data_IF_657060488388
#
_entry.id   IF_657060488388
#
_cell.length_a   1.000
_cell.length_b   1.000
_cell.length_c   1.000
_cell.angle_alpha   90.00
_cell.angle_beta   90.00
_cell.angle_gamma   90.00
#
_symmetry.space_group_name_H-M   'P 1'
#
loop_
_entity.id
_entity.type
_entity.pdbx_description
1 polymer ?
#
# COMPACT_ATOMS: atom_id res chain seq x y z
N UNK A 1 6.11 0.96 23.87
CA UNK A 1 7.45 0.14 24.41
C UNK A 1 7.61 -1.40 23.47
N UNK A 2 6.88 -2.03 23.01
CA UNK A 2 7.20 -3.24 22.28
C UNK A 2 7.54 -2.75 21.14
N UNK A 3 7.05 -1.62 20.18
CA UNK A 3 7.37 -1.60 18.85
C UNK A 3 8.67 -1.18 18.98
N UNK A 4 9.05 -0.16 20.10
CA UNK A 4 10.48 0.19 20.23
C UNK A 4 11.38 -0.90 20.72
N UNK A 5 11.18 -1.58 21.37
CA UNK A 5 11.99 -3.10 21.29
C UNK A 5 12.01 -3.74 20.42
N UNK A 6 11.31 -3.73 19.36
CA UNK A 6 11.69 -4.89 18.37
C UNK A 6 13.09 -4.48 17.71
N UNK A 7 13.70 -5.48 17.35
CA UNK A 7 14.70 -5.51 16.27
C UNK A 7 14.69 -5.04 14.82
N UNK A 8 13.54 -5.67 14.33
CA UNK A 8 12.94 -5.65 12.84
C UNK A 8 11.50 -5.21 12.91
N UNK A 9 11.26 -4.15 13.19
CA UNK A 9 9.46 -4.25 12.68
C UNK A 9 9.28 -3.48 10.99
N UNK A 10 8.08 -3.77 11.35
CA UNK A 10 7.46 -3.31 9.74
C UNK A 10 5.85 -2.98 10.37
N UNK A 11 5.58 -1.69 9.50
CA UNK A 11 4.47 -0.80 9.57
C UNK A 11 3.67 -1.32 7.95
N UNK A 12 1.89 -2.02 8.58
CA UNK A 12 1.32 -2.57 7.33
C UNK A 12 0.17 -1.27 7.49
N UNK A 13 0.14 -0.53 6.56
CA UNK A 13 -0.95 0.31 6.44
C UNK A 13 -2.28 -0.16 5.87
N UNK A 14 -3.72 0.09 5.80
CA UNK A 14 -4.62 -0.41 5.63
C UNK A 14 -5.30 0.75 5.41
N UNK A 15 -6.71 0.33 4.51
CA UNK A 15 -7.67 1.27 3.99
C UNK A 15 -7.92 2.43 5.17
N UNK A 16 -8.30 1.71 6.54
CA UNK A 16 -8.55 2.86 7.46
C UNK A 16 -7.69 4.08 7.80
N UNK A 17 -6.50 4.28 7.43
CA UNK A 17 -5.70 4.90 7.22
C UNK A 17 -6.08 5.92 6.13
N UNK A 18 -6.24 5.55 4.70
CA UNK A 18 -6.95 6.56 3.95
C UNK A 18 -8.54 7.40 4.33
N UNK A 19 -8.94 6.29 5.34
CA UNK A 19 -10.82 6.79 5.74
C UNK A 19 -10.50 8.07 6.88
N UNK A 20 -9.43 7.84 7.84
CA UNK A 20 -9.11 8.84 8.85
C UNK A 20 -8.18 9.86 8.61
N UNK A 21 -7.86 9.81 7.21
CA UNK A 21 -7.08 11.06 6.40
C UNK A 21 -5.89 11.03 7.68
N UNK A 22 -5.27 9.58 7.65
CA UNK A 22 -3.75 9.70 8.74
C UNK A 22 -2.78 9.44 8.09
N UNK A 23 -2.51 9.47 6.98
CA UNK A 23 -1.37 9.70 6.39
C UNK A 23 0.08 10.46 6.50
N UNK A 24 -0.45 11.99 6.75
CA UNK A 24 0.69 12.11 7.50
C UNK A 24 1.01 12.01 9.03
N UNK A 25 0.16 11.55 9.85
CA UNK A 25 0.52 10.63 11.29
C UNK A 25 1.47 9.26 10.78
N UNK A 26 0.81 8.83 10.08
CA UNK A 26 1.68 7.41 9.65
C UNK A 26 3.08 7.96 8.80
N UNK A 27 3.42 8.85 8.24
CA UNK A 27 4.11 8.92 7.37
C UNK A 27 5.29 9.72 8.56
N UNK A 28 4.76 10.72 9.76
CA UNK A 28 5.44 11.22 10.50
C UNK A 28 5.85 10.28 11.63
N UNK A 29 5.08 9.39 12.35
CA UNK A 29 5.45 8.14 12.95
C UNK A 29 6.91 7.03 11.77
N UNK A 30 6.67 6.83 11.02
CA UNK A 30 7.78 5.48 9.99
C UNK A 30 8.88 7.09 10.04
N UNK A 31 8.73 8.15 10.04
CA UNK A 31 10.30 9.07 9.98
C UNK A 31 10.82 9.68 11.42
N UNK A 32 10.25 9.51 12.39
CA UNK A 32 10.54 9.38 13.66
C UNK A 32 11.41 7.80 13.96
N UNK A 33 10.74 7.00 13.87
CA UNK A 33 10.94 5.65 14.38
C UNK A 33 12.05 5.27 12.90
N UNK A 34 12.40 5.44 11.71
CA UNK A 34 13.04 4.58 11.04
C UNK A 34 12.32 3.61 10.35
N UNK A 35 11.39 2.89 10.39
CA UNK A 35 10.48 1.72 10.19
C UNK A 35 9.64 1.74 9.00
N UNK A 36 10.27 0.80 8.10
CA UNK A 36 9.61 0.71 7.16
C UNK A 36 7.90 0.56 7.17
N UNK A 37 7.78 1.10 5.58
CA UNK A 37 6.53 0.88 5.46
C UNK A 37 5.89 0.04 4.29
N UNK A 38 4.85 -1.14 4.25
CA UNK A 38 4.25 -1.55 3.63
C UNK A 38 2.65 -1.43 3.37
N UNK A 39 2.34 -1.32 2.18
CA UNK A 39 0.59 -0.88 2.62
C UNK A 39 -0.16 -2.14 2.06
N UNK A 40 -1.42 -2.65 2.58
CA UNK A 40 -2.05 -3.64 2.08
C UNK A 40 -2.39 -3.10 0.54
N UNK A 41 -3.28 -3.93 -0.40
CA UNK A 41 -3.87 -3.39 -1.78
C UNK A 41 -4.74 -2.94 -1.58
N UNK A 42 -5.76 -3.08 -0.91
CA UNK A 42 -7.11 -1.91 -0.44
C UNK A 42 -6.49 -0.19 0.30
N UNK A 43 -5.25 -0.29 0.92
CA UNK A 43 -4.69 0.89 1.65
C UNK A 43 -3.05 1.38 0.38
N UNK A 44 -3.14 0.99 -0.71
CA UNK A 44 -2.24 1.28 -1.51
C UNK A 44 -2.71 3.10 -1.92
N UNK A 45 -1.68 3.85 -1.66
CA UNK A 45 -1.93 5.69 -1.53
C UNK A 45 -2.06 5.58 -0.07
N UNK A 46 -2.00 5.26 0.69
CA UNK A 46 -2.07 5.45 2.03
C UNK A 46 -0.41 5.94 2.58
N UNK A 47 0.41 5.60 2.02
CA UNK A 47 1.54 5.96 2.18
C UNK A 47 2.60 6.28 0.76
N UNK A 48 3.27 7.38 0.72
CA UNK A 48 4.09 7.95 -0.33
C UNK A 48 5.06 6.69 -0.82
N UNK A 49 4.65 6.05 -1.90
CA UNK A 49 5.38 5.25 -2.56
C UNK A 49 6.93 5.37 -2.85
N UNK A 50 7.31 6.63 -3.49
CA UNK A 50 8.53 7.09 -3.60
C UNK A 50 9.48 7.76 -2.55
N UNK A 51 8.82 7.14 -1.18
CA UNK A 51 9.59 7.71 0.37
C UNK A 51 10.40 6.56 0.56
N UNK A 52 11.58 7.09 1.10
CA UNK A 52 12.82 6.14 1.17
C UNK A 52 12.25 5.02 2.13
N UNK A 53 11.41 4.97 2.65
CA UNK A 53 10.88 3.58 3.84
C UNK A 53 9.92 3.09 3.52
N UNK A 54 9.24 3.26 1.72
CA UNK A 54 8.04 2.62 1.54
C UNK A 54 8.71 0.76 0.97
N UNK A 55 7.90 0.27 1.40
CA UNK A 55 8.56 -1.13 1.00
C UNK A 55 7.53 -1.42 -0.59
N UNK A 56 6.29 -0.44 -0.67
CA UNK A 56 5.59 -0.74 -1.92
C UNK A 56 4.32 -1.82 -1.23
N UNK A 57 3.54 -2.37 -2.05
CA UNK A 57 2.15 -3.07 -1.88
C UNK A 57 2.21 -4.72 -1.72
N UNK A 58 1.42 -4.59 -0.38
CA UNK A 58 1.60 -6.92 -0.37
C UNK A 58 0.01 -6.93 -1.05
N UNK A 59 0.54 -7.58 -2.16
CA UNK A 59 -0.68 -8.06 -2.66
C UNK A 59 -0.35 -9.38 -3.30
N UNK A 60 -1.32 -10.19 -4.51
CA UNK A 60 -1.23 -11.02 -5.18
C UNK A 60 0.54 -10.91 -5.88
N UNK A 61 0.56 -9.39 -6.31
CA UNK A 61 1.96 -9.80 -7.01
C UNK A 61 2.95 -8.38 -5.96
N UNK A 62 3.55 -9.26 -4.85
CA UNK A 62 4.33 -8.71 -3.81
C UNK A 62 5.79 -8.49 -4.57
N UNK A 63 6.35 -6.98 -3.78
CA UNK A 63 7.40 -6.65 -4.43
C UNK A 63 8.58 -7.33 -3.57
N UNK A 64 9.99 -7.59 -3.89
CA UNK A 64 10.90 -8.08 -3.31
C UNK A 64 11.06 -7.11 -2.00
N UNK A 65 10.72 -6.30 -1.68
CA UNK A 65 11.16 -5.31 -0.65
C UNK A 65 9.87 -5.54 0.73
N UNK A 66 8.85 -5.70 0.00
CA UNK A 66 7.50 -6.60 1.49
C UNK A 66 8.38 -7.84 1.25
N UNK A 67 8.30 -8.75 0.80
CA UNK A 67 8.95 -9.74 0.80
C UNK A 67 10.16 -10.32 1.64
N UNK A 68 11.05 -9.39 1.46
CA UNK A 68 12.24 -9.57 2.31
C UNK A 68 11.89 -8.92 3.53
N UNK A 69 11.45 -7.75 3.86
CA UNK A 69 11.28 -7.30 5.28
C UNK A 69 10.20 -7.99 5.90
N UNK A 70 9.13 -8.66 5.09
CA UNK A 70 8.11 -9.31 6.04
C UNK A 70 8.81 -10.83 6.29
N UNK A 71 9.71 -11.28 5.94
CA UNK A 71 10.60 -12.54 6.12
C UNK A 71 11.35 -12.16 7.54
N UNK A 72 11.63 -11.22 7.53
CA UNK A 72 12.58 -11.10 8.75
C UNK A 72 12.07 -10.38 9.59
N UNK A 73 10.77 -9.33 9.29
CA UNK A 73 10.39 -9.04 10.52
C UNK A 73 10.01 -9.62 11.94
N UNK A 74 10.01 -9.19 13.11
CA UNK A 74 9.67 -9.42 14.45
C UNK A 74 8.46 -9.44 14.99
N UNK A 75 8.74 -7.95 14.04
CA UNK A 75 6.83 -7.49 14.83
C UNK A 75 5.84 -6.84 13.79
N UNK A 76 4.93 -6.87 13.20
CA UNK A 76 4.24 -6.09 12.10
C UNK A 76 3.18 -4.99 13.42
N UNK A 77 3.32 -3.90 12.71
CA UNK A 77 2.32 -3.09 13.32
C UNK A 77 1.41 -2.67 12.59
N UNK A 78 -0.20 -3.40 12.59
CA UNK A 78 -1.13 -2.90 11.56
C UNK A 78 -1.90 -1.80 11.93
N UNK A 79 -1.92 -0.57 10.99
CA UNK A 79 -3.10 0.36 11.12
C UNK A 79 -3.97 0.62 10.28
N UNK A 80 -4.94 0.73 10.54
CA UNK A 80 -6.52 0.77 9.75
C UNK A 80 -6.52 -0.48 8.63
N UNK A 81 -5.61 -1.92 9.17
CA UNK A 81 -5.78 -3.48 8.51
C UNK A 81 -6.73 -4.03 9.51
N UNK A 82 -7.41 -4.90 8.45
CA UNK A 82 -8.27 -5.90 8.77
C UNK A 82 -7.58 -7.14 9.43
N UNK A 83 -6.10 -7.41 9.09
CA UNK A 83 -5.51 -8.64 9.08
C UNK A 83 -5.93 -9.97 8.49
N UNK A 84 -6.72 -9.70 7.61
CA UNK A 84 -7.18 -10.98 7.36
C UNK A 84 -6.13 -11.58 5.66
N UNK A 85 -6.05 -12.89 5.98
CA UNK A 85 -5.33 -14.10 4.56
C UNK A 85 -5.91 -13.14 3.38
N UNK A 86 -4.63 -13.53 2.30
CA UNK A 86 -5.13 -13.11 1.35
C UNK A 86 -5.23 -14.56 0.89
N UNK A 87 -6.20 -14.94 -0.29
CA UNK A 87 -5.93 -16.18 -1.14
C UNK A 87 -4.81 -16.03 -2.20
N UNK A 88 -4.24 -14.91 -2.27
CA UNK A 88 -3.21 -15.38 -3.27
C UNK A 88 -2.40 -14.04 -2.70
N UNK A 89 -0.75 -14.47 -3.27
CA UNK A 89 -0.04 -13.19 -2.46
C UNK A 89 0.79 -14.03 -1.25
N UNK A 90 1.38 -13.45 -0.03
CA UNK A 90 2.46 -13.71 0.84
C UNK A 90 1.34 -13.18 2.37
N UNK A 91 1.11 -14.23 2.94
CA UNK A 91 0.65 -14.17 4.06
C UNK A 91 1.20 -13.74 5.35
N UNK A 92 1.53 -13.35 6.61
CA UNK A 92 1.82 -13.23 7.55
C UNK A 92 2.51 -14.49 8.15
N UNK A 93 3.68 -14.35 8.75
CA UNK A 93 4.03 -15.63 9.42
C UNK A 93 3.74 -15.75 10.77
N UNK A 94 3.35 -16.64 11.25
CA UNK A 94 2.87 -17.07 12.50
C UNK A 94 3.41 -16.67 13.49
N UNK A 95 5.05 -16.29 13.32
CA UNK A 95 6.07 -16.05 14.46
C UNK A 95 6.13 -14.89 14.90
N UNK A 96 5.55 -13.90 14.06
CA UNK A 96 5.94 -12.48 14.59
C UNK A 96 4.71 -12.00 15.45
N UNK A 97 5.31 -10.62 16.46
CA UNK A 97 4.43 -10.06 17.34
C UNK A 97 3.46 -9.26 16.66
N UNK A 98 2.45 -8.47 16.83
CA UNK A 98 1.32 -7.87 16.11
C UNK A 98 0.94 -7.05 17.45
N UNK A 99 0.47 -5.58 16.66
CA UNK A 99 0.08 -5.03 17.39
C UNK A 99 -0.97 -4.57 16.66
N UNK A 100 -2.02 -4.59 16.25
CA UNK A 100 -3.44 -3.79 15.60
C UNK A 100 -3.99 -2.70 15.98
N UNK A 101 -4.03 -1.72 15.06
CA UNK A 101 -4.74 -0.23 15.26
C UNK A 101 -6.24 -0.91 14.59
N UNK A 102 -6.97 -1.08 14.97
CA UNK A 102 -8.26 -0.98 13.88
C UNK A 102 -9.42 -0.15 14.76
N UNK A 103 -10.33 0.92 14.01
CA UNK A 103 -11.65 1.05 14.48
C UNK A 103 -12.76 0.11 14.86
N UNK A 104 -12.32 -0.98 13.58
CA UNK A 104 -14.07 -2.03 14.24
C UNK A 104 -13.29 -3.47 15.03
N UNK A 105 -13.99 -3.89 16.40
CA UNK A 105 -13.97 -4.84 17.20
C UNK A 105 -13.64 -6.24 16.33
N UNK A 106 -14.80 -6.22 15.43
CA UNK A 106 -15.31 -7.46 14.33
C UNK A 106 -13.38 -7.55 13.36
N UNK A 107 -12.50 -7.00 13.80
CA UNK A 107 -11.71 -7.34 13.10
C UNK A 107 -10.80 -8.07 13.48
N UNK A 108 -10.36 -7.66 14.73
CA UNK A 108 -9.82 -8.76 15.77
C UNK A 108 -10.21 -10.24 15.67
N UNK A 109 -8.98 -10.60 15.91
CA UNK A 109 -9.02 -12.01 15.90
C UNK A 109 -9.56 -12.99 14.80
N UNK A 110 -9.24 -12.54 13.35
CA UNK A 110 -10.33 -12.98 11.72
C UNK A 110 -9.21 -14.02 11.89
N UNK A 111 -7.87 -13.84 11.10
CA UNK A 111 -7.27 -14.60 10.51
C UNK A 111 -5.52 -15.04 11.51
N UNK A 112 -5.21 -13.88 12.20
CA UNK A 112 -4.33 -13.74 13.04
C UNK A 112 -5.06 -12.97 14.18
N UNK A 113 -3.87 -13.40 15.22
CA UNK A 113 -4.77 -13.00 16.85
C UNK A 113 -3.31 -12.31 17.26
N UNK A 114 -3.44 -10.80 17.48
CA UNK A 114 -2.67 -10.00 18.00
C UNK A 114 -2.15 -9.78 19.31
N UNK A 115 -0.97 -9.59 19.83
CA UNK A 115 -0.53 -9.71 20.94
C UNK A 115 -0.90 -8.29 21.64
N UNK A 116 -1.28 -7.07 20.87
CA UNK A 116 -1.93 -6.03 21.58
C UNK A 116 -2.98 -5.77 20.16
N UNK A 117 -4.17 -5.03 20.96
CA UNK A 117 -4.91 -4.34 20.10
C UNK A 117 -5.25 -3.10 20.60
N UNK A 118 -5.48 -1.74 19.54
CA UNK A 118 -5.64 -0.87 19.83
C UNK A 118 -7.07 -0.26 19.15
N UNK A 119 -8.90 -0.28 19.68
CA UNK A 119 -9.68 0.00 19.16
C UNK A 119 -9.68 1.61 19.30
N UNK A 120 -9.90 2.17 18.16
CA UNK A 120 -9.64 3.58 17.73
C UNK A 120 -9.50 4.21 16.35
N UNK A 121 -9.78 5.22 15.84
CA UNK A 121 -9.76 5.78 14.84
C UNK A 121 -8.13 5.94 14.57
N UNK A 122 -7.77 5.68 13.07
CA UNK A 122 -6.91 5.50 13.21
C UNK A 122 -5.39 6.78 13.32
N UNK A 123 -5.81 8.15 12.82
CA UNK A 123 -5.54 9.57 12.96
C UNK A 123 -5.38 9.66 14.71
N UNK A 124 -6.66 9.69 15.26
CA UNK A 124 -6.05 9.73 16.90
C UNK A 124 -5.38 9.03 17.16
N UNK A 125 -5.26 7.70 16.61
CA UNK A 125 -4.53 6.46 18.01
C UNK A 125 -3.09 7.31 17.29
N UNK A 126 -2.88 7.22 15.74
CA UNK A 126 -1.15 7.46 15.49
C UNK A 126 -1.02 9.27 16.51
N UNK A 127 -1.54 9.93 16.32
CA UNK A 127 -1.54 11.14 17.09
C UNK A 127 -1.24 10.85 18.76
N UNK A 128 -1.37 9.96 19.14
CA UNK A 128 -0.95 9.59 20.77
C UNK A 128 0.02 8.50 20.61
N UNK A 129 0.04 7.22 19.63
CA UNK A 129 1.61 6.78 19.66
C UNK A 129 2.91 7.68 19.22
N UNK A 130 2.45 8.47 18.31
CA UNK A 130 3.66 9.53 17.83
C UNK A 130 4.13 10.35 19.39
N UNK A 131 3.20 11.23 19.77
CA UNK A 131 3.24 11.90 21.64
C UNK A 131 4.32 10.48 22.39
N UNK A 132 4.05 9.58 22.51
CA UNK A 132 4.65 8.17 23.50
C UNK A 132 5.63 8.02 23.33
N UNK A 133 5.87 7.88 21.51
CA UNK A 133 6.96 7.51 21.28
C UNK A 133 8.09 8.39 21.22
N UNK A 134 7.98 9.87 20.90
CA UNK A 134 8.44 11.10 21.37
C UNK A 134 9.12 11.28 22.66
N UNK A 135 8.00 10.77 23.63
CA UNK A 135 8.46 11.08 25.05
C UNK A 135 9.72 9.86 25.60
N UNK A 136 9.11 8.68 25.14
CA UNK A 136 9.96 7.68 25.05
C UNK A 136 11.57 7.61 24.55
N UNK A 137 11.61 8.43 23.45
CA UNK A 137 12.72 9.16 22.79
C UNK A 137 13.86 9.83 23.60
N UNK A 138 12.94 11.02 24.04
CA UNK A 138 13.53 11.51 24.97
C UNK A 138 14.39 10.96 26.28
N UNK A 139 12.86 10.41 26.89
CA UNK A 139 13.48 9.67 28.39
C UNK A 139 14.70 8.78 28.31
N UNK A 140 14.71 8.17 26.78
CA UNK A 140 15.27 7.30 26.61
C UNK A 140 16.64 7.75 25.69
N UNK A 141 18.16 8.22 26.14
CA UNK A 141 19.03 8.76 25.06
C UNK A 141 19.59 7.45 24.52
N UNK A 142 19.81 6.22 24.84
CA UNK A 142 20.32 5.16 23.77
C UNK A 142 19.37 4.53 22.77
N UNK A 143 18.25 5.11 22.79
CA UNK A 143 17.61 4.37 21.54
C UNK A 143 18.07 5.07 19.76
N UNK A 144 18.54 4.05 19.18
CA UNK A 144 18.70 4.80 18.04
C UNK A 144 17.68 4.38 16.84
N UNK A 145 17.40 5.29 16.28
CA UNK A 145 16.35 5.14 14.99
C UNK A 145 16.74 4.47 14.26
N UNK A 146 15.85 3.03 13.84
CA UNK A 146 15.69 1.94 12.69
C UNK A 146 16.72 2.73 11.33
N UNK A 147 18.01 2.24 11.43
CA UNK A 147 17.94 2.51 9.57
C UNK A 147 18.22 0.98 8.78
N UNK A 148 17.96 1.25 8.04
CA UNK A 148 17.34 -0.16 6.92
C UNK A 148 17.62 0.22 5.75
N UNK A 149 18.58 1.60 5.54
CA UNK A 149 18.18 2.46 4.19
C UNK A 149 19.34 1.64 2.95
N UNK A 150 19.91 1.56 3.89
CA UNK A 150 21.07 0.41 2.67
C UNK A 150 20.68 -1.35 2.48
N UNK A 151 20.12 -1.65 2.88
CA UNK A 151 19.53 -3.24 2.81
C UNK A 151 18.06 -2.48 2.09
N UNK A 152 17.24 -1.94 2.26
CA UNK A 152 16.11 -2.07 1.38
C UNK A 152 16.94 -0.94 0.08
N UNK A 153 17.83 -0.28 0.06
CA UNK A 153 17.99 0.28 -1.48
C UNK A 153 18.82 -0.99 -2.55
N UNK A 154 19.20 -1.77 -1.83
CA UNK A 154 19.86 -3.22 -2.33
C UNK A 154 18.39 -3.59 -2.52
N UNK A 155 17.87 -4.57 -1.88
CA UNK A 155 16.74 -4.90 -2.34
C UNK A 155 15.93 -4.44 -3.49
N UNK A 156 15.60 -3.06 -3.68
CA UNK A 156 14.91 -2.21 -4.72
C UNK A 156 15.63 -2.04 -5.80
N UNK A 157 17.45 -2.22 -5.92
CA UNK A 157 17.60 -2.41 -7.04
C UNK A 157 17.91 -3.53 -7.48
N UNK A 158 18.34 -4.43 -6.96
CA UNK A 158 17.99 -5.76 -7.15
C UNK A 158 16.70 -5.96 -8.23
N UNK A 159 16.05 -6.02 -7.60
CA UNK A 159 14.34 -6.11 -8.45
C UNK A 159 14.26 -4.92 -8.94
N UNK A 160 14.29 -3.78 -9.31
CA UNK A 160 14.71 -3.17 -10.45
C UNK A 160 15.23 -3.90 -11.95
N UNK A 161 16.76 -4.23 -11.42
CA UNK A 161 17.13 -4.80 -12.28
C UNK A 161 16.90 -6.31 -12.89
N UNK A 162 16.27 -6.74 -12.25
CA UNK A 162 15.43 -7.81 -12.58
C UNK A 162 14.22 -6.98 -13.61
N UNK A 163 13.10 -6.31 -13.55
CA UNK A 163 12.26 -5.72 -13.83
C UNK A 163 12.36 -4.91 -15.44
N UNK A 164 13.55 -3.97 -14.88
CA UNK A 164 13.93 -3.09 -15.83
C UNK A 164 13.55 -3.99 -17.22
N UNK A 165 14.20 -4.42 -17.93
CA UNK A 165 13.86 -5.06 -19.22
C UNK A 165 12.40 -5.44 -19.71
N UNK A 166 11.47 -5.55 -18.73
CA UNK A 166 10.33 -5.69 -19.03
C UNK A 166 9.64 -4.55 -18.88
N UNK A 167 9.55 -3.55 -18.20
CA UNK A 167 9.23 -2.16 -18.03
C UNK A 167 9.54 -1.34 -19.37
N UNK A 168 10.91 -1.68 -19.87
CA UNK A 168 11.08 -0.69 -20.73
C UNK A 168 11.36 -1.88 -22.32
N UNK A 169 10.94 -3.28 -22.80
CA UNK A 169 10.48 -3.71 -23.54
C UNK A 169 10.38 -3.28 -24.78
N UNK A 170 10.51 -3.35 -25.79
CA UNK A 170 9.84 -2.49 -27.57
C UNK A 170 9.75 -4.25 -28.21
N UNK A 171 8.85 -5.04 -27.39
CA UNK A 171 8.38 -6.39 -27.96
C UNK A 171 6.95 -6.13 -28.82
N UNK A 172 7.06 -6.72 -29.53
CA UNK A 172 5.55 -6.62 -30.05
C UNK A 172 4.66 -7.92 -30.22
N UNK A 173 3.75 -8.34 -29.54
CA UNK A 173 2.22 -7.32 -29.07
C UNK A 173 2.99 -6.90 -27.71
N UNK A 174 2.98 -5.54 -27.50
CA UNK A 174 3.59 -4.11 -26.61
C UNK A 174 3.18 -5.06 -24.96
N UNK A 175 4.45 -5.26 -24.18
CA UNK A 175 4.18 -5.67 -22.93
C UNK A 175 3.13 -4.61 -22.26
N UNK A 176 2.87 -5.34 -21.05
CA UNK A 176 1.68 -5.36 -20.30
C UNK A 176 2.59 -3.66 -19.09
N UNK A 177 3.47 -4.55 -18.76
CA UNK A 177 4.77 -4.12 -18.09
C UNK A 177 5.32 -2.35 -18.40
N UNK A 178 5.51 -2.65 -19.94
CA UNK A 178 5.59 -1.33 -20.62
C UNK A 178 4.51 -0.31 -20.48
N UNK A 179 3.48 -0.70 -20.32
CA UNK A 179 1.83 -0.06 -20.80
C UNK A 179 2.00 0.99 -19.29
N UNK A 180 2.56 0.06 -18.04
CA UNK A 180 2.42 0.99 -16.50
C UNK A 180 3.80 2.03 -16.48
N UNK A 181 4.63 0.99 -17.29
CA UNK A 181 5.91 2.59 -17.47
C UNK A 181 5.53 3.40 -17.86
N UNK A 182 5.17 3.28 -19.14
CA UNK A 182 4.55 4.72 -19.89
C UNK A 182 3.81 5.46 -19.31
N UNK A 183 2.98 5.24 -18.70
CA UNK A 183 1.72 5.43 -17.97
C UNK A 183 2.35 6.76 -16.92
N UNK A 184 3.55 6.16 -15.91
CA UNK A 184 4.21 6.83 -14.90
C UNK A 184 5.04 7.85 -15.80
N UNK A 185 5.80 7.56 -16.49
CA UNK A 185 6.30 8.75 -17.37
C UNK A 185 5.89 10.08 -18.34
N UNK A 186 4.48 9.38 -18.47
CA UNK A 186 3.60 10.83 -19.22
C UNK A 186 2.31 11.55 -18.31
N UNK A 187 2.37 10.80 -16.86
CA UNK A 187 1.56 11.12 -16.51
C UNK A 187 2.18 11.89 -14.87
N UNK A 188 1.64 12.87 -14.54
CA UNK A 188 1.60 13.45 -13.00
C UNK A 188 1.23 12.56 -12.15
N UNK A 189 1.95 11.93 -11.30
CA UNK A 189 1.35 11.28 -10.04
C UNK A 189 0.58 11.75 -8.87
N UNK A 190 0.67 13.68 -8.93
CA UNK A 190 0.08 14.00 -8.04
C UNK A 190 -1.48 14.40 -8.70
N UNK A 191 -1.51 14.43 -9.75
CA UNK A 191 -2.78 14.84 -10.24
C UNK A 191 -3.62 13.60 -11.06
N UNK A 192 -3.15 12.32 -10.78
CA UNK A 192 -3.59 11.17 -11.64
C UNK A 192 -4.11 10.11 -10.51
N UNK A 193 -5.37 10.28 -10.69
CA UNK A 193 -5.83 9.01 -9.66
C UNK A 193 -5.84 7.76 -10.31
N UNK A 194 -5.76 6.44 -9.97
CA UNK A 194 -5.40 5.52 -10.83
C UNK A 194 -6.51 4.42 -10.23
N UNK A 195 -7.25 3.37 -10.88
CA UNK A 195 -8.15 2.40 -10.60
C UNK A 195 -7.65 1.42 -11.23
N UNK A 196 -8.44 -0.07 -10.99
CA UNK A 196 -7.89 -1.69 -11.29
C UNK A 196 -8.79 -2.37 -11.18
N UNK A 197 -8.89 -3.14 -12.92
CA UNK A 197 -9.69 -4.15 -12.50
C UNK A 197 -9.23 -5.60 -11.65
N UNK A 198 -9.70 -6.48 -11.87
CA UNK A 198 -9.50 -7.99 -11.69
C UNK A 198 -8.83 -8.59 -12.38
N UNK A 199 -7.67 -9.65 -11.65
CA UNK A 199 -6.75 -10.46 -12.82
C UNK A 199 -5.46 -9.38 -12.56
N UNK A 200 -4.90 -10.07 -14.35
CA UNK A 200 -3.94 -9.36 -14.93
C UNK A 200 -3.45 -7.66 -14.64
N UNK A 201 -4.51 -6.89 -14.76
CA UNK A 201 -4.57 -5.47 -14.49
C UNK A 201 -4.14 -5.47 -13.24
N UNK A 202 -5.04 -5.61 -12.44
CA UNK A 202 -4.24 -5.73 -10.92
C UNK A 202 -2.56 -5.83 -10.40
N UNK A 203 -2.49 -7.09 -11.20
CA UNK A 203 -1.37 -8.35 -10.76
C UNK A 203 -0.14 -7.39 -11.14
N UNK A 204 -0.40 -6.69 -12.74
CA UNK A 204 0.81 -5.66 -13.10
C UNK A 204 0.67 -4.36 -12.75
N UNK A 205 -0.12 -3.68 -12.08
CA UNK A 205 0.03 -2.25 -11.86
C UNK A 205 0.28 -2.06 -10.27
N UNK A 206 -0.15 -3.11 -9.84
CA UNK A 206 0.19 -3.05 -7.81
C UNK A 206 1.88 -3.26 -7.56
N UNK A 207 2.49 -3.41 -8.41
CA UNK A 207 3.77 -3.53 -7.77
C UNK A 207 4.76 -2.28 -8.57
N UNK A 208 4.42 -1.86 -9.82
CA UNK A 208 5.31 -1.02 -10.41
C UNK A 208 4.48 0.16 -10.04
N UNK A 209 2.76 0.49 -10.31
CA UNK A 209 2.79 2.44 -10.41
C UNK A 209 3.17 2.61 -9.04
N UNK A 210 3.60 3.51 -8.95
CA UNK A 210 4.03 4.32 -7.87
C UNK A 210 3.04 5.75 -7.64
N UNK A 211 2.48 5.31 -6.30
CA UNK A 211 1.37 6.71 -5.87
C UNK A 211 2.23 7.39 -4.91
N UNK A 212 2.09 8.83 -4.92
CA UNK A 212 2.66 9.86 -3.80
C UNK A 212 1.43 10.80 -2.64
N UNK A 213 0.14 10.82 -3.53
CA UNK A 213 -1.08 10.88 -2.41
C UNK A 213 -1.78 10.25 -1.92
N UNK A 214 -2.27 10.24 -1.14
CA UNK A 214 -3.59 9.76 -0.28
C UNK A 214 -4.71 10.05 -1.60
N UNK A 215 -5.55 8.70 -2.00
CA UNK A 215 -6.20 8.47 -2.90
C UNK A 215 -5.96 8.73 -3.99
N UNK A 216 -4.79 8.56 -4.22
CA UNK A 216 -4.20 8.67 -5.72
C UNK A 216 -4.07 7.25 -6.80
N UNK A 217 -4.59 6.70 -5.01
CA UNK A 217 -5.01 5.44 -6.29
C UNK A 217 -6.14 4.33 -5.58
N UNK A 218 -7.23 4.01 -6.03
CA UNK A 218 -8.27 3.76 -5.33
C UNK A 218 -8.66 1.87 -5.82
N UNK A 219 -7.92 1.23 -4.86
CA UNK A 219 -8.13 -0.26 -5.00
C UNK A 219 -8.89 -0.78 -4.00
N UNK A 220 -9.53 -2.00 -4.77
CA UNK A 220 -10.13 -2.95 -3.54
C UNK A 220 -9.48 -4.39 -3.47
N UNK A 221 -9.84 -4.59 -1.88
CA UNK A 221 -9.06 -5.67 -1.52
C UNK A 221 -9.56 -7.04 -1.78
N UNK A 222 -10.68 -8.00 -1.58
CA UNK A 222 -10.48 -9.15 -1.35
C UNK A 222 -11.45 -10.08 -2.09
N UNK A 223 -12.00 -8.86 -3.27
CA UNK A 223 -13.32 -9.32 -4.31
C UNK A 223 -12.38 -9.21 -5.53
N UNK A 224 -12.93 -9.67 -6.41
CA UNK A 224 -12.39 -10.49 -7.35
C UNK A 224 -13.79 -10.17 -8.66
N UNK A 225 -14.11 -8.98 -8.26
CA UNK A 225 -15.47 -8.73 -9.60
C UNK A 225 -14.54 -7.71 -10.46
N UNK A 226 -14.82 -8.14 -11.78
CA UNK A 226 -14.63 -7.93 -13.16
C UNK A 226 -15.48 -6.77 -13.26
N UNK A 227 -15.35 -5.85 -13.87
CA UNK A 227 -16.26 -4.33 -14.28
C UNK A 227 -16.53 -3.51 -13.25
N UNK A 228 -15.91 -3.50 -11.87
CA UNK A 228 -16.04 -2.38 -10.79
C UNK A 228 -15.35 -1.45 -11.34
N UNK A 229 -13.91 -1.20 -11.60
CA UNK A 229 -12.53 -0.27 -12.24
C UNK A 229 -13.69 1.02 -12.94
N UNK A 230 -14.43 0.73 -13.56
CA UNK A 230 -15.06 2.02 -14.30
C UNK A 230 -15.68 2.45 -14.04
N UNK A 231 -16.55 2.06 -13.28
CA UNK A 231 -17.48 2.60 -11.93
C UNK A 231 -16.66 3.55 -11.17
N UNK A 232 -15.38 3.38 -10.50
CA UNK A 232 -14.55 3.78 -9.74
C UNK A 232 -13.94 5.24 -10.55
N UNK A 233 -13.24 4.89 -11.27
CA UNK A 233 -12.75 6.06 -12.16
C UNK A 233 -13.57 7.23 -12.63
N UNK A 234 -14.69 6.77 -13.40
CA UNK A 234 -15.91 7.63 -13.59
C UNK A 234 -16.63 8.55 -12.24
N UNK A 235 -16.36 7.92 -10.96
CA UNK A 235 -16.72 8.54 -9.59
C UNK A 235 -15.36 9.31 -9.18
N UNK A 236 -14.27 8.94 -9.38
CA UNK A 236 -12.73 9.52 -9.25
C UNK A 236 -12.66 11.01 -9.93
N UNK A 237 -13.47 10.57 -11.33
CA UNK A 237 -13.51 11.63 -12.46
C UNK A 237 -14.34 13.05 -11.73
N UNK A 238 -15.73 12.44 -11.33
CA UNK A 238 -16.74 13.18 -11.04
C UNK A 238 -16.28 14.31 -9.50
N UNK A 239 -15.18 13.25 -9.00
CA UNK A 239 -15.04 13.42 -7.39
C UNK A 239 -13.91 15.14 -7.02
N UNK A 240 -12.92 15.05 -8.14
CA UNK A 240 -11.69 15.56 -8.47
C UNK A 240 -11.51 15.51 -9.91
N UNK A 241 -12.41 16.90 -10.35
CA UNK A 241 -12.30 17.32 -11.98
C UNK A 241 -10.82 17.97 -12.41
N UNK A 242 -10.23 18.16 -11.48
CA UNK A 242 -9.34 18.90 -12.01
C UNK A 242 -7.45 17.89 -12.09
N UNK A 243 -8.32 16.33 -11.63
CA UNK A 243 -6.95 15.46 -11.89
C UNK A 243 -7.74 14.26 -12.93
N UNK A 244 -6.62 13.74 -13.41
CA UNK A 244 -6.94 12.27 -14.68
C UNK A 244 -6.99 11.28 -13.68
N UNK A 245 -8.74 10.59 -14.12
CA UNK A 245 -8.95 9.54 -13.67
C UNK A 245 -8.54 8.30 -14.83
N UNK A 246 -7.80 7.13 -14.23
CA UNK A 246 -6.76 6.37 -15.35
C UNK A 246 -7.71 5.09 -14.84
N UNK A 247 -7.90 3.93 -15.54
CA UNK A 247 -8.95 3.25 -15.39
C UNK A 247 -7.59 2.14 -15.68
N UNK A 248 -6.74 1.48 -15.50
CA UNK A 248 -6.97 -0.12 -16.03
C UNK A 248 -7.35 -1.41 -15.85
N UNK A 249 -8.05 -1.74 -16.83
CA UNK A 249 -9.18 -2.84 -17.50
C UNK A 249 -8.42 -3.96 -18.33
N UNK A 250 -8.72 -5.12 -18.19
CA UNK A 250 -8.56 -5.95 -19.38
C UNK A 250 -10.15 -5.89 -19.97
N UNK A 251 -9.85 -6.31 -21.22
CA UNK A 251 -10.94 -6.62 -22.03
C UNK A 251 -12.12 -7.49 -21.98
N UNK A 252 -12.19 -8.18 -21.33
CA UNK A 252 -13.35 -9.04 -20.94
C UNK A 252 -14.04 -8.17 -20.04
N UNK A 253 -13.35 -7.47 -18.70
CA UNK A 253 -13.47 -6.67 -17.89
C UNK A 253 -14.53 -5.58 -18.54
N UNK A 254 -13.81 -4.91 -19.57
CA UNK A 254 -14.22 -3.44 -20.93
C UNK A 254 -15.10 -3.91 -20.89
N UNK A 255 -15.56 -5.79 -21.89
CA UNK A 255 -16.75 -6.13 -22.04
C UNK A 255 -18.16 -6.24 -21.26
N UNK A 256 -17.88 -6.36 -20.37
CA UNK A 256 -18.83 -6.49 -19.71
C UNK A 256 -19.95 -4.77 -19.30
N UNK A 257 -18.71 -3.91 -18.93
CA UNK A 257 -19.35 -2.77 -18.75
C UNK A 257 -19.15 -1.25 -19.39
N UNK A 258 -18.50 -1.84 -20.78
CA UNK A 258 -17.77 -0.66 -21.86
C UNK A 258 -19.20 -0.06 -21.91
N UNK A 259 -20.35 -0.44 -21.95
CA UNK A 259 -21.45 0.87 -22.52
C UNK A 259 -21.87 1.93 -21.35
N UNK A 260 -20.81 1.82 -20.30
CA UNK A 260 -21.30 2.71 -19.09
C UNK A 260 -20.16 4.08 -19.54
N UNK A 261 -19.65 4.04 -20.29
CA UNK A 261 -18.64 5.25 -20.76
C UNK A 261 -19.45 5.86 -21.81
N UNK A 262 -20.78 5.67 -21.78
CA UNK A 262 -21.85 6.90 -22.40
C UNK A 262 -22.20 7.41 -21.55
N UNK A 263 -22.47 6.89 -20.34
CA UNK A 263 -22.90 8.07 -19.19
C UNK A 263 -21.72 8.64 -18.53
N UNK A 264 -20.66 8.46 -18.94
CA UNK A 264 -19.89 9.47 -18.66
C UNK A 264 -19.16 10.67 -19.72
N UNK A 265 -19.93 10.47 -20.98
CA UNK A 265 -19.64 11.39 -21.93
C UNK A 265 -20.54 12.10 -22.22
N UNK A 266 -22.18 11.80 -21.63
CA UNK A 266 -23.21 12.39 -21.75
C UNK A 266 -23.08 13.18 -20.51
#
# INVERSE_FOLDING_TARGET
RLLLSAKRPVIQSGQGVLYAEASAELQELAEITGIPVMTTMAGKSSFNETHPLSLGTRSSTTTDMVVHFLKQSDLVLGVGCSFTRIHYGMNLLNSKAIIHITNSSDDLNKDYSPDHAVIGDAKLVLKDLISEVKSQLKENASFEKFDFSNELNSVKESWFKQWNPKLTSNETPISPYRVIHELMQNTDPKKTIVTHDSGSPRDQVMPFYNTVNPNGFIAWGKSTQLGYSLGLAMGAAMAEPDKIAVNIIGDYGFGMVGLDIETAVR
#
